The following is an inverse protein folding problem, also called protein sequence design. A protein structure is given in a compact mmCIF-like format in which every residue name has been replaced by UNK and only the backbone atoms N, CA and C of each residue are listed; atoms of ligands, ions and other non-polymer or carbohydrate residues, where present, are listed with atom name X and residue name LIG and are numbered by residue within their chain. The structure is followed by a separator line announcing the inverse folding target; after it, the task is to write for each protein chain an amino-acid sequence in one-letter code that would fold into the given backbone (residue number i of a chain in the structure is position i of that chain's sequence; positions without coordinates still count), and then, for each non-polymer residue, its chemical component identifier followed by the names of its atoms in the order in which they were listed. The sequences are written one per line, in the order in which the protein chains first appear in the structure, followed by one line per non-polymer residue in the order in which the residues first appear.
data_IF_082498704195
#
_entry.id   IF_082498704195
#
_cell.length_a   1.000
_cell.length_b   1.000
_cell.length_c   1.000
_cell.angle_alpha   90.00
_cell.angle_beta   90.00
_cell.angle_gamma   90.00
#
_symmetry.space_group_name_H-M   'P 1'
#
loop_
_entity.id
_entity.type
_entity.pdbx_description
1 polymer ?
#
# COMPACT_ATOMS: atom_id res chain seq x y z
N UNK A 1 11.89 5.20 9.31
CA UNK A 1 11.14 6.44 9.20
C UNK A 1 9.80 6.00 9.81
N UNK A 2 8.92 7.18 10.73
CA UNK A 2 7.90 6.71 11.77
C UNK A 2 7.26 7.53 10.76
N UNK A 3 5.64 7.68 11.06
CA UNK A 3 5.05 8.62 10.59
C UNK A 3 5.36 10.23 11.32
N UNK A 4 5.47 11.12 10.43
CA UNK A 4 5.20 12.35 10.99
C UNK A 4 3.81 12.23 12.18
N UNK A 5 3.39 12.35 13.29
CA UNK A 5 2.59 12.60 13.68
C UNK A 5 1.99 14.47 14.38
N UNK A 6 0.81 14.90 13.89
CA UNK A 6 0.39 16.26 14.88
C UNK A 6 -0.03 16.06 15.72
N UNK A 7 0.35 17.36 16.81
CA UNK A 7 -0.30 17.22 18.03
C UNK A 7 -1.65 16.61 18.20
N UNK A 8 -2.36 17.39 17.47
CA UNK A 8 -3.65 17.19 17.37
C UNK A 8 -4.12 15.83 17.48
N UNK A 9 -3.53 15.28 16.09
CA UNK A 9 -3.40 13.29 15.77
C UNK A 9 -2.98 12.71 17.10
N UNK A 10 -2.13 13.16 17.76
CA UNK A 10 -1.61 12.34 19.05
C UNK A 10 -2.55 12.93 20.24
N UNK A 11 -3.21 13.70 20.08
CA UNK A 11 -4.09 13.81 20.87
C UNK A 11 -5.50 12.82 20.98
N UNK A 12 -5.88 13.26 19.81
CA UNK A 12 -6.91 12.07 19.39
C UNK A 12 -6.79 10.54 19.58
N UNK A 13 -5.84 10.17 19.44
CA UNK A 13 -4.96 8.87 20.00
C UNK A 13 -5.23 8.67 21.43
N UNK A 14 -4.52 9.59 21.89
CA UNK A 14 -4.56 9.43 23.52
C UNK A 14 -5.93 9.05 24.10
N UNK A 15 -7.18 10.11 23.65
CA UNK A 15 -8.20 9.93 23.96
C UNK A 15 -9.23 8.48 23.26
N UNK A 16 -8.45 7.85 22.65
CA UNK A 16 -9.13 6.42 22.54
C UNK A 16 -9.22 6.08 20.88
N UNK A 17 -10.05 7.81 20.24
CA UNK A 17 -10.23 7.83 18.75
C UNK A 17 -9.59 8.24 18.11
N UNK A 18 -9.08 7.81 16.88
CA UNK A 18 -8.31 8.87 15.65
C UNK A 18 -9.31 8.37 14.01
N UNK A 19 -9.92 10.01 13.90
CA UNK A 19 -10.46 10.08 12.99
C UNK A 19 -9.53 9.37 11.57
N UNK A 20 -10.45 8.41 11.00
CA UNK A 20 -9.76 7.91 9.49
C UNK A 20 -8.94 9.02 8.86
N UNK A 21 -9.77 10.17 8.33
CA UNK A 21 -9.35 10.81 7.36
C UNK A 21 -8.29 11.69 7.59
N UNK A 22 -7.85 12.02 9.34
CA UNK A 22 -6.49 12.80 9.84
C UNK A 22 -5.44 11.49 9.89
N UNK A 23 -6.11 10.20 10.28
CA UNK A 23 -4.50 8.92 10.05
C UNK A 23 -4.20 9.09 8.28
N UNK A 24 -5.06 9.02 7.67
CA UNK A 24 -4.71 8.91 5.95
C UNK A 24 -4.06 10.08 5.93
N UNK A 25 -4.46 11.60 5.79
CA UNK A 25 -3.65 12.44 5.87
C UNK A 25 -2.48 12.40 6.29
N UNK A 26 -1.95 11.95 7.68
CA UNK A 26 -0.94 11.52 8.34
C UNK A 26 0.12 10.79 7.58
N UNK A 27 -0.45 9.48 6.50
CA UNK A 27 0.25 8.19 6.42
C UNK A 27 0.36 8.98 4.31
N UNK A 28 -0.37 9.78 3.87
CA UNK A 28 0.39 10.27 3.09
C UNK A 28 1.54 11.62 2.98
N UNK A 29 1.29 12.02 3.93
CA UNK A 29 2.52 13.39 4.26
C UNK A 29 3.54 12.31 4.61
N UNK A 30 3.22 11.50 5.38
CA UNK A 30 4.78 10.82 6.09
C UNK A 30 5.17 10.00 4.86
N UNK A 31 4.10 9.22 4.31
CA UNK A 31 4.72 8.06 3.11
C UNK A 31 4.63 8.55 1.57
N UNK A 32 4.65 9.97 1.05
CA UNK A 32 4.14 9.94 0.20
C UNK A 32 4.85 9.42 -1.39
N UNK A 33 5.63 8.63 -1.33
CA UNK A 33 6.18 7.57 -2.38
C UNK A 33 5.16 6.28 -2.30
N UNK A 34 5.12 6.23 -1.28
CA UNK A 34 3.89 5.00 -1.22
C UNK A 34 2.66 5.11 -1.63
N UNK A 35 2.28 6.22 -0.85
CA UNK A 35 0.70 6.80 -1.41
C UNK A 35 0.75 7.16 -2.81
N UNK A 36 1.68 8.16 -3.67
CA UNK A 36 1.62 8.00 -4.61
C UNK A 36 1.39 6.68 -5.30
N UNK A 37 2.07 5.61 -5.28
CA UNK A 37 2.28 4.11 -5.98
C UNK A 37 0.69 3.44 -5.51
N UNK A 38 0.27 3.90 -4.65
CA UNK A 38 -1.30 2.83 -4.57
C UNK A 38 -2.51 3.79 -5.23
N UNK A 39 -2.01 5.52 -5.32
CA UNK A 39 -3.09 6.49 -6.07
C UNK A 39 -2.86 6.30 -7.67
N UNK A 40 -1.60 6.27 -8.12
CA UNK A 40 -1.40 5.82 -9.33
C UNK A 40 -1.76 4.22 -9.43
N UNK A 41 -1.44 3.34 -9.09
CA UNK A 41 -2.53 2.06 -8.95
C UNK A 41 -4.07 1.89 -9.17
N UNK A 42 -4.73 2.68 -8.19
CA UNK A 42 -5.87 2.89 -8.23
C UNK A 42 -6.64 3.41 -9.48
N UNK A 43 -5.76 4.44 -10.26
CA UNK A 43 -6.03 5.26 -11.37
C UNK A 43 -6.15 4.70 -11.98
N UNK A 44 -5.23 3.60 -12.68
CA UNK A 44 -5.00 2.71 -13.80
C UNK A 44 -6.44 1.12 -13.43
N UNK A 45 -6.54 1.30 -12.28
CA UNK A 45 -7.88 -0.10 -12.11
C UNK A 45 -8.88 0.45 -12.67
N UNK A 46 -9.23 1.80 -12.57
CA UNK A 46 -10.22 2.29 -12.74
C UNK A 46 -10.49 2.80 -13.88
N UNK A 47 -9.37 2.77 -14.74
CA UNK A 47 -9.20 3.09 -16.24
C UNK A 47 -9.55 2.19 -17.07
N UNK A 48 -9.30 0.99 -16.47
CA UNK A 48 -8.88 -0.50 -17.41
C UNK A 48 -10.03 -0.90 -17.37
N UNK A 49 -10.66 -0.95 -16.21
CA UNK A 49 -11.85 -2.14 -15.59
C UNK A 49 -11.08 -3.26 -15.08
N UNK A 50 -10.09 -3.35 -14.89
CA UNK A 50 -9.26 -4.83 -14.54
C UNK A 50 -9.69 -5.18 -13.24
N UNK A 51 -9.82 -6.16 -13.00
CA UNK A 51 -9.49 -6.67 -11.43
C UNK A 51 -8.62 -6.30 -10.81
N UNK A 52 -7.49 -5.97 -11.17
CA UNK A 52 -5.98 -5.71 -10.17
C UNK A 52 -5.19 -5.10 -11.04
N UNK A 53 -4.18 -4.35 -10.70
CA UNK A 53 -3.55 -3.50 -11.16
C UNK A 53 -2.18 -3.46 -10.29
N UNK A 54 -1.36 -3.96 -10.53
CA UNK A 54 0.11 -3.93 -10.00
C UNK A 54 1.49 -3.09 -10.38
N UNK A 55 2.51 -2.57 -9.40
CA UNK A 55 3.53 -2.14 -9.36
C UNK A 55 4.90 -3.08 -10.08
N UNK A 56 5.21 -2.92 -11.18
CA UNK A 56 6.22 -3.21 -11.66
C UNK A 56 7.76 -2.96 -11.63
N UNK A 57 7.61 -1.44 -11.14
CA UNK A 57 8.67 -0.28 -11.35
C UNK A 57 9.16 -0.54 -9.93
N UNK A 58 10.67 -0.70 -9.73
CA UNK A 58 11.41 -0.53 -8.77
C UNK A 58 11.51 0.51 -7.89
N UNK A 59 11.61 0.95 -6.31
CA UNK A 59 11.97 2.05 -5.48
C UNK A 59 12.86 2.94 -6.04
N UNK A 60 13.05 3.79 -6.88
CA UNK A 60 14.44 4.63 -6.95
C UNK A 60 15.21 4.58 -6.07
N UNK A 61 15.23 4.17 -4.59
CA UNK A 61 15.81 4.51 -3.06
C UNK A 61 15.40 3.96 -2.28
N UNK A 62 16.63 3.61 -1.43
CA UNK A 62 16.21 3.40 -0.34
C UNK A 62 14.75 3.47 0.45
N UNK A 63 14.68 4.98 0.91
CA UNK A 63 13.83 5.66 1.08
C UNK A 63 12.72 5.50 0.85
N UNK A 64 12.27 5.52 -0.55
CA UNK A 64 11.14 5.13 -0.92
C UNK A 64 10.53 3.33 -1.19
N UNK A 65 11.64 2.38 -0.98
CA UNK A 65 11.40 1.62 -0.59
C UNK A 65 11.12 1.24 0.75
N UNK A 66 11.94 1.95 2.03
CA UNK A 66 11.34 1.83 2.77
C UNK A 66 9.70 2.63 3.59
N UNK A 67 9.15 2.82 2.39
CA UNK A 67 7.98 3.45 2.82
C UNK A 67 6.96 2.17 2.16
N UNK A 68 7.13 1.94 1.22
CA UNK A 68 6.47 1.00 0.48
C UNK A 68 6.22 -0.39 1.64
N UNK A 69 7.16 -0.84 2.31
CA UNK A 69 7.46 -1.61 3.18
C UNK A 69 6.82 -1.46 4.51
N UNK A 70 7.06 -0.06 4.96
CA UNK A 70 6.34 0.54 6.21
C UNK A 70 4.53 0.59 5.90
N UNK A 71 4.14 1.13 5.11
CA UNK A 71 2.86 1.23 4.15
C UNK A 71 2.15 -0.38 4.45
N UNK A 72 2.74 -1.54 3.95
CA UNK A 72 2.15 -2.12 3.80
C UNK A 72 2.27 -3.65 4.86
N UNK A 73 3.37 -3.39 5.75
CA UNK A 73 3.80 -4.17 6.70
C UNK A 73 3.02 -3.83 7.85
N UNK A 74 1.99 -2.85 8.13
CA UNK A 74 1.10 -2.25 8.89
C UNK A 74 -0.29 -2.37 8.65
N UNK A 75 -0.91 -3.18 9.48
CA UNK A 75 -2.37 -3.48 9.57
C UNK A 75 -2.91 -2.33 9.51
N UNK A 76 -2.96 -1.73 10.85
CA UNK A 76 -3.64 0.01 10.63
C UNK A 76 -3.53 0.57 9.45
N UNK A 77 -1.95 1.04 8.82
CA UNK A 77 -1.66 2.03 7.51
C UNK A 77 -2.18 1.18 6.38
N UNK A 78 -2.44 -0.16 6.19
CA UNK A 78 -2.95 -1.20 5.03
C UNK A 78 -4.09 -0.73 5.04
N UNK A 79 -4.75 -0.89 6.13
CA UNK A 79 -6.66 -1.23 6.32
C UNK A 79 -7.35 0.16 6.19
N UNK A 80 -6.51 1.38 6.52
CA UNK A 80 -6.66 2.99 6.60
C UNK A 80 -6.45 3.63 5.13
N UNK A 81 -5.57 2.79 4.29
CA UNK A 81 -5.52 2.75 2.87
C UNK A 81 -6.13 2.32 1.86
N UNK A 82 -7.06 1.22 2.32
CA UNK A 82 -8.13 0.51 1.71
C UNK A 82 -9.05 0.89 2.10
N UNK A 83 -9.53 1.59 2.77
CA UNK A 83 -10.36 2.03 2.95
C UNK A 83 -10.87 3.19 2.29
N UNK A 84 -9.51 4.50 1.84
CA UNK A 84 -9.90 5.68 1.48
C UNK A 84 -9.92 5.76 0.10
N UNK A 85 -9.38 4.63 -0.73
CA UNK A 85 -9.20 4.32 -1.87
C UNK A 85 -10.40 3.24 -2.38
N UNK A 86 -11.19 2.81 -1.74
CA UNK A 86 -11.76 1.45 -2.07
C UNK A 86 -11.32 0.18 -2.65
N UNK A 87 -10.13 0.29 -2.13
CA UNK A 87 -9.71 -1.37 -2.68
C UNK A 87 -9.05 -2.23 -1.77
N UNK A 88 -8.33 -3.30 -2.26
CA UNK A 88 -8.04 -4.30 -1.16
C UNK A 88 -6.57 -4.46 -1.98
N UNK A 89 -5.87 -4.36 -1.07
CA UNK A 89 -3.76 -3.82 -1.20
C UNK A 89 -3.20 -5.29 -0.64
N UNK A 90 -2.65 -5.90 -1.81
CA UNK A 90 -1.51 -7.11 -1.28
C UNK A 90 -0.17 -6.53 -1.55
N UNK A 91 0.85 -7.64 -1.09
CA UNK A 91 2.59 -6.97 -1.84
C UNK A 91 3.18 -7.88 -1.48
N UNK A 92 4.08 -8.02 -2.99
CA UNK A 92 5.08 -9.55 -3.10
C UNK A 92 6.85 -8.82 -3.41
N UNK A 93 7.44 -9.28 -2.98
CA UNK A 93 8.49 -9.17 -2.68
C UNK A 93 9.14 -7.94 -2.66
N UNK A 94 10.14 -6.61 -2.87
CA UNK A 94 10.05 -5.45 -2.25
C UNK A 94 9.35 -4.37 -2.80
N UNK A 95 8.49 -4.66 -4.13
CA UNK A 95 8.15 -3.47 -4.65
C UNK A 95 6.78 -3.39 -5.05
N UNK A 96 6.49 -5.08 -5.30
CA UNK A 96 5.17 -5.45 -6.22
C UNK A 96 4.24 -5.64 -5.30
N UNK A 97 3.36 -3.40 -5.16
CA UNK A 97 2.12 -3.70 -4.41
C UNK A 97 1.38 -3.82 -5.59
N UNK A 98 0.42 -4.03 -5.20
CA UNK A 98 -0.91 -4.42 -5.82
C UNK A 98 -2.30 -4.07 -5.38
N UNK A 99 -3.30 -3.50 -6.03
CA UNK A 99 -4.52 -2.99 -5.79
C UNK A 99 -5.36 -4.23 -6.43
N UNK A 100 -6.51 -4.25 -5.83
CA UNK A 100 -7.29 -4.97 -6.01
C UNK A 100 -9.11 -4.46 -5.84
N UNK A 101 -9.82 -4.83 -7.22
CA UNK A 101 -11.40 -4.15 -6.88
C UNK A 101 -12.35 -5.26 -5.30
N UNK A 102 -13.06 -4.71 -4.85
CA UNK A 102 -12.89 -5.42 -3.54
C UNK A 102 -13.67 -6.53 -3.92
N UNK A 103 -14.52 -6.63 -5.14
CA UNK A 103 -14.99 -8.12 -5.37
C UNK A 103 -14.52 -9.31 -6.10
N UNK A 104 -13.08 -8.85 -6.66
CA UNK A 104 -11.88 -9.49 -6.81
C UNK A 104 -11.02 -10.68 -5.86
N UNK A 105 -11.97 -11.37 -5.11
CA UNK A 105 -11.44 -11.92 -3.76
C UNK A 105 -10.73 -13.42 -4.48
N UNK A 106 -10.94 -13.53 -5.59
CA UNK A 106 -10.39 -14.77 -6.34
C UNK A 106 -8.92 -14.46 -6.42
N UNK A 107 -8.74 -12.98 -7.16
CA UNK A 107 -7.38 -13.03 -7.75
C UNK A 107 -6.87 -12.42 -6.76
N UNK A 108 -7.45 -11.89 -5.49
CA UNK A 108 -6.38 -11.38 -4.76
C UNK A 108 -5.98 -13.24 -3.16
N UNK A 109 -6.67 -14.19 -4.14
CA UNK A 109 -6.39 -15.28 -2.77
C UNK A 109 -5.27 -16.23 -3.57
N UNK A 110 -5.21 -16.17 -4.83
CA UNK A 110 -4.44 -16.14 -6.15
C UNK A 110 -3.04 -15.55 -5.51
N UNK A 111 -2.89 -14.10 -5.74
CA UNK A 111 -2.06 -13.02 -5.72
C UNK A 111 -0.88 -13.65 -4.20
N UNK A 112 -1.72 -13.86 -3.49
CA UNK A 112 -1.29 -14.09 -1.74
C UNK A 112 -0.68 -15.44 -2.20
N UNK A 113 -0.62 -16.36 -2.83
CA UNK A 113 -0.13 -18.12 -2.66
C UNK A 113 1.14 -17.58 -2.75
N UNK A 114 1.94 -18.85 -2.00
CA UNK A 114 3.76 -19.00 -2.54
C UNK A 114 3.88 -19.10 -3.64
N UNK A 115 2.94 -19.57 -4.60
CA UNK A 115 3.13 -20.13 -6.04
C UNK A 115 3.16 -18.57 -6.92
N UNK A 116 2.09 -17.92 -6.34
CA UNK A 116 2.43 -16.31 -6.99
C UNK A 116 3.47 -15.80 -6.79
N UNK A 117 4.02 -16.02 -5.29
CA UNK A 117 5.27 -15.03 -4.88
C UNK A 117 6.45 -15.93 -5.73
N UNK A 118 6.44 -16.87 -5.77
CA UNK A 118 7.82 -17.60 -6.29
C UNK A 118 8.00 -16.86 -7.80
N UNK A 119 6.88 -17.18 -8.75
CA UNK A 119 6.65 -17.03 -9.99
C UNK A 119 7.01 -15.50 -10.70
N UNK A 120 6.70 -14.60 -9.97
CA UNK A 120 6.79 -12.99 -9.48
C UNK A 120 8.00 -12.62 -9.34
N UNK A 121 8.49 -13.53 -8.53
CA UNK A 121 10.47 -12.94 -8.34
C UNK A 121 10.86 -12.41 -9.39
N UNK A 122 11.78 -11.78 -9.37
CA UNK A 122 12.39 -10.16 -9.99
C UNK A 122 13.49 -11.21 -9.99
N UNK A 123 14.55 -11.10 -11.12
CA UNK A 123 16.14 -11.75 -10.89
C UNK A 123 16.89 -10.60 -10.72
N UNK A 124 16.40 -9.46 -11.46
CA UNK A 124 17.06 -7.98 -11.10
C UNK A 124 17.36 -7.11 -10.17
N UNK A 125 16.00 -7.85 -8.78
CA UNK A 125 16.11 -7.65 -7.67
C UNK A 125 16.24 -7.89 -6.70
N UNK A 126 17.58 -8.26 -6.96
CA UNK A 126 18.29 -8.91 -6.20
C UNK A 126 18.97 -8.39 -4.46
N UNK A 127 18.62 -7.09 -4.77
CA UNK A 127 18.84 -6.54 -2.59
C UNK A 127 17.40 -6.26 -2.41
N UNK A 128 16.36 -6.88 -2.77
CA UNK A 128 15.27 -6.97 -1.81
C UNK A 128 15.08 -7.92 -0.65
#
# INVERSE_FOLDING_TARGET
MSLTVSPDLLQQARHGDVDDAAFTACIQASLPYAWQVISDLTGRLHATGAELADNHIPPPDETARGQLLRMMASDAMRGAVERHFGVRLAFQNCHRAAVFRPGATQALAEFTTPRSQILNQSPELTNC
#
